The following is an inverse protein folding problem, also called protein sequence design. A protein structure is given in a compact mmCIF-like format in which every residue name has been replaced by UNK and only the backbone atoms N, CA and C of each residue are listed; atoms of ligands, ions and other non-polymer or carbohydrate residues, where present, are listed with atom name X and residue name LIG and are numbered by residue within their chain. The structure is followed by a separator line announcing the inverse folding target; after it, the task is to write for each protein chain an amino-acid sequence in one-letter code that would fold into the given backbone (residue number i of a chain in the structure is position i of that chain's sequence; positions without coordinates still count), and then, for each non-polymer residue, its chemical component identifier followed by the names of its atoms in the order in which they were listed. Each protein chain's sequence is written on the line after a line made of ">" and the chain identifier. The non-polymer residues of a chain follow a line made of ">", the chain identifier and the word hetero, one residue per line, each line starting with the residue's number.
data_IF_575722208485
#
_entry.id   IF_575722208485
#
_cell.length_a   1.000
_cell.length_b   1.000
_cell.length_c   1.000
_cell.angle_alpha   90.00
_cell.angle_beta   90.00
_cell.angle_gamma   90.00
#
_symmetry.space_group_name_H-M   'P 1'
#
loop_
_entity.id
_entity.type
_entity.pdbx_description
1 polymer ?
#
# COMPACT_ATOMS: atom_id res chain seq x y z
N UNK A 1 9.55 -20.84 -35.57
CA UNK A 1 9.68 -19.78 -34.32
C UNK A 1 8.84 -19.86 -33.22
N UNK A 2 9.47 -20.56 -32.10
CA UNK A 2 8.56 -20.83 -30.95
C UNK A 2 8.19 -19.21 -30.62
N UNK A 3 6.97 -18.75 -30.08
CA UNK A 3 6.45 -17.65 -29.56
C UNK A 3 6.77 -18.17 -28.00
N UNK A 4 7.37 -17.85 -27.66
CA UNK A 4 8.04 -17.99 -25.55
C UNK A 4 6.92 -16.37 -25.61
N UNK A 5 5.95 -16.78 -25.55
CA UNK A 5 5.57 -15.64 -24.72
C UNK A 5 5.85 -16.00 -23.37
N UNK A 6 6.48 -15.51 -22.17
CA UNK A 6 6.79 -16.27 -20.98
C UNK A 6 5.20 -16.76 -20.32
N UNK A 7 4.69 -17.57 -20.29
CA UNK A 7 3.28 -17.93 -19.31
C UNK A 7 4.01 -17.09 -17.90
N UNK A 8 3.30 -15.84 -17.73
CA UNK A 8 3.57 -15.26 -16.49
C UNK A 8 3.34 -15.62 -15.24
N UNK A 9 4.07 -16.44 -14.43
CA UNK A 9 4.36 -17.96 -13.82
C UNK A 9 2.77 -17.72 -13.13
N UNK A 10 2.13 -18.73 -12.78
CA UNK A 10 1.10 -18.90 -11.86
C UNK A 10 1.43 -18.77 -10.47
N UNK A 11 2.68 -18.87 -10.17
CA UNK A 11 3.28 -18.27 -8.89
C UNK A 11 2.79 -16.85 -8.80
N UNK A 12 3.51 -16.02 -9.73
CA UNK A 12 3.48 -14.67 -10.05
C UNK A 12 1.70 -13.58 -9.99
N UNK A 13 0.89 -14.77 -10.27
CA UNK A 13 -0.70 -14.39 -10.46
C UNK A 13 -0.61 -15.08 -8.90
N UNK A 14 -0.94 -15.68 -8.27
CA UNK A 14 -0.78 -16.03 -6.74
C UNK A 14 -0.31 -14.68 -5.97
N UNK A 15 0.71 -14.54 -6.03
CA UNK A 15 1.60 -13.18 -5.24
C UNK A 15 0.56 -12.17 -5.29
N UNK A 16 0.26 -11.59 -6.87
CA UNK A 16 -0.65 -10.33 -6.85
C UNK A 16 -2.05 -10.64 -6.25
N UNK A 17 -2.81 -11.89 -6.55
CA UNK A 17 -3.71 -11.95 -5.58
C UNK A 17 -3.79 -12.19 -4.11
N UNK A 18 -2.62 -12.34 -3.76
CA UNK A 18 -2.38 -12.01 -2.00
C UNK A 18 -2.20 -10.90 -1.80
N UNK A 19 -1.84 -9.88 -2.55
CA UNK A 19 -1.60 -8.35 -2.23
C UNK A 19 -2.85 -7.90 -2.58
N UNK A 20 -3.61 -7.89 -3.33
CA UNK A 20 -5.05 -7.80 -3.45
C UNK A 20 -6.04 -8.08 -2.37
N UNK A 21 -5.94 -9.30 -1.78
CA UNK A 21 -6.47 -9.87 -0.60
C UNK A 21 -6.04 -9.12 0.94
N UNK A 22 -5.14 -8.37 0.43
CA UNK A 22 -4.41 -7.72 1.82
C UNK A 22 -4.82 -6.11 1.88
N UNK A 23 -4.97 -5.90 0.35
CA UNK A 23 -5.12 -4.31 0.36
C UNK A 23 -6.65 -4.31 0.57
N UNK A 24 -7.48 -5.32 0.54
CA UNK A 24 -8.95 -5.37 0.69
C UNK A 24 -9.54 -5.42 1.93
N UNK A 25 -8.32 -6.08 2.86
CA UNK A 25 -8.41 -6.34 4.30
C UNK A 25 -7.69 -4.87 4.76
N UNK A 26 -7.13 -4.11 4.38
CA UNK A 26 -6.62 -2.60 5.09
C UNK A 26 -7.72 -2.03 4.61
N UNK A 27 -8.87 -2.04 3.87
CA UNK A 27 -9.55 -1.18 3.46
C UNK A 27 -10.36 -1.32 4.50
N UNK A 28 -11.30 -3.10 4.76
CA UNK A 28 -12.35 -2.95 5.69
C UNK A 28 -11.86 -2.46 7.20
N UNK A 29 -10.45 -2.95 7.51
CA UNK A 29 -10.17 -2.33 8.63
C UNK A 29 -10.05 -0.96 9.17
N UNK A 30 -9.62 -0.33 7.83
CA UNK A 30 -9.87 1.63 8.07
C UNK A 30 -11.27 1.36 8.04
N UNK A 31 -12.23 0.81 7.25
CA UNK A 31 -13.58 1.38 7.77
C UNK A 31 -14.18 1.34 9.43
N UNK A 32 -13.83 -0.05 9.78
CA UNK A 32 -14.29 -0.27 10.96
C UNK A 32 -13.43 0.71 11.82
N UNK A 33 -11.88 1.23 11.78
CA UNK A 33 -11.91 2.34 12.27
C UNK A 33 -12.56 3.91 12.70
N UNK A 34 -13.08 3.99 11.18
CA UNK A 34 -14.07 5.41 11.33
C UNK A 34 -15.50 4.81 11.90
N UNK A 35 -16.35 3.50 11.96
CA UNK A 35 -16.96 3.07 12.48
C UNK A 35 -17.23 3.54 14.20
N UNK A 36 -15.49 2.88 14.37
CA UNK A 36 -15.80 2.90 16.36
C UNK A 36 -15.22 4.24 16.75
N UNK A 37 -15.16 5.32 15.87
CA UNK A 37 -14.87 6.98 16.20
C UNK A 37 -16.43 7.59 16.66
N UNK A 38 -17.46 7.08 16.59
CA UNK A 38 -18.84 8.01 16.22
C UNK A 38 -19.27 7.63 18.18
N UNK A 39 -18.52 6.87 19.00
CA UNK A 39 -19.22 6.07 20.46
C UNK A 39 -19.44 6.91 21.28
N UNK A 40 -17.50 7.44 21.98
CA UNK A 40 -17.22 8.26 22.97
C UNK A 40 -16.02 8.87 23.23
N UNK A 41 -16.36 9.96 23.71
CA UNK A 41 -14.62 11.04 23.42
C UNK A 41 -13.62 10.58 24.24
N UNK A 42 -13.66 8.98 25.18
CA UNK A 42 -12.55 8.69 25.82
C UNK A 42 -11.76 7.73 25.05
N UNK A 43 -12.30 7.54 23.86
CA UNK A 43 -11.36 6.26 22.77
C UNK A 43 -10.47 6.97 22.01
N UNK A 44 -10.30 8.85 22.59
CA UNK A 44 -9.47 9.73 21.35
C UNK A 44 -7.65 9.12 21.86
N UNK A 45 -7.54 8.26 22.64
CA UNK A 45 -5.78 8.28 22.64
C UNK A 45 -5.42 6.83 22.93
N UNK A 46 -4.82 6.49 21.40
CA UNK A 46 -4.05 5.26 20.82
C UNK A 46 -3.05 5.07 22.21
N UNK A 47 -2.79 3.77 23.10
CA UNK A 47 -1.56 3.52 23.14
C UNK A 47 -0.69 3.46 22.20
N UNK A 48 1.20 4.80 22.89
CA UNK A 48 1.96 4.78 22.39
C UNK A 48 2.39 3.46 21.61
N UNK A 49 2.23 2.07 21.92
CA UNK A 49 3.22 1.21 21.23
C UNK A 49 2.36 0.71 20.01
N UNK A 50 0.98 1.10 20.35
CA UNK A 50 -0.67 0.86 19.22
C UNK A 50 0.10 1.87 17.95
N UNK A 51 -0.08 3.21 18.60
CA UNK A 51 0.59 4.72 18.13
C UNK A 51 2.08 4.05 17.26
N UNK A 52 2.89 3.84 17.59
CA UNK A 52 4.06 3.90 16.83
C UNK A 52 4.18 1.98 16.03
N UNK A 53 3.49 1.38 16.22
CA UNK A 53 3.55 -0.01 15.36
C UNK A 53 2.44 0.22 14.14
N UNK A 54 1.12 1.49 14.13
CA UNK A 54 0.43 1.85 13.17
C UNK A 54 1.10 2.74 12.41
N UNK A 55 2.14 4.09 12.63
CA UNK A 55 3.36 4.79 11.98
C UNK A 55 4.13 3.89 11.42
N UNK A 56 4.80 2.78 11.76
CA UNK A 56 5.80 1.72 11.17
C UNK A 56 4.61 1.18 10.24
N UNK A 57 3.65 0.70 10.22
CA UNK A 57 2.80 -0.15 9.40
C UNK A 57 2.55 0.50 8.12
N UNK A 58 1.97 1.80 8.46
CA UNK A 58 1.54 2.96 7.55
C UNK A 58 3.06 3.71 6.80
N UNK A 59 4.41 3.32 7.10
CA UNK A 59 5.27 4.32 6.56
C UNK A 59 5.65 2.59 5.16
N UNK A 60 5.60 1.24 5.94
CA UNK A 60 6.10 -0.27 5.10
C UNK A 60 4.67 -0.06 4.33
N UNK A 61 3.96 0.05 4.28
CA UNK A 61 2.36 0.75 3.53
C UNK A 61 2.67 1.57 2.37
N UNK A 62 3.17 2.53 2.54
CA UNK A 62 3.66 3.73 1.45
C UNK A 62 4.65 3.13 0.71
N UNK A 63 5.81 2.93 1.19
CA UNK A 63 6.88 2.04 0.16
C UNK A 63 6.12 1.03 -0.64
N UNK A 64 4.99 -0.09 -0.20
CA UNK A 64 4.83 -0.82 -1.07
C UNK A 64 3.80 -0.31 -2.35
N UNK A 65 3.17 0.60 -1.64
CA UNK A 65 2.41 1.41 -2.93
C UNK A 65 2.86 2.02 -4.01
N UNK A 66 3.95 2.63 -3.42
CA UNK A 66 5.08 3.32 -4.13
C UNK A 66 5.92 2.36 -5.47
N UNK A 67 6.50 1.03 -5.25
CA UNK A 67 6.72 0.13 -5.71
C UNK A 67 5.46 -0.08 -6.46
N UNK A 68 4.74 -0.57 -6.34
CA UNK A 68 3.25 -1.24 -7.45
C UNK A 68 3.15 0.01 -8.07
N UNK A 69 2.89 1.61 -7.67
CA UNK A 69 3.07 2.97 -9.11
C UNK A 69 4.12 2.53 -10.07
N UNK A 70 5.48 2.83 -9.08
CA UNK A 70 6.59 2.33 -10.24
C UNK A 70 6.63 1.22 -11.07
N UNK A 71 6.22 -0.45 -10.43
CA UNK A 71 5.98 -0.86 -11.77
C UNK A 71 4.46 -0.77 -12.54
N UNK A 72 3.92 -0.33 -12.56
CA UNK A 72 2.65 0.04 -13.36
C UNK A 72 3.40 1.09 -14.62
N UNK A 73 4.18 2.28 -14.17
CA UNK A 73 5.04 3.28 -14.74
C UNK A 73 5.76 2.34 -15.59
N UNK A 74 6.35 1.58 -15.41
CA UNK A 74 7.64 0.42 -16.25
C UNK A 74 6.13 -0.12 -17.59
N UNK A 75 5.34 -0.79 -17.09
CA UNK A 75 4.33 -1.82 -17.76
C UNK A 75 3.32 -1.42 -18.46
N UNK A 76 2.88 0.38 -18.46
CA UNK A 76 2.17 0.45 -19.42
C UNK A 76 3.01 2.12 -20.35
N UNK A 77 2.32 2.28 -21.18
CA UNK A 77 2.97 3.24 -22.43
C UNK A 77 2.08 4.30 -21.66
N UNK A 78 1.28 4.37 -21.15
CA UNK A 78 0.64 5.87 -20.46
C UNK A 78 0.82 5.76 -19.42
N UNK A 79 1.78 5.69 -18.54
CA UNK A 79 2.48 5.21 -16.98
C UNK A 79 3.05 7.37 -16.65
N UNK A 80 2.45 7.85 -17.07
CA UNK A 80 2.97 9.40 -17.17
C UNK A 80 1.89 9.43 -15.48
N UNK A 81 0.98 9.51 -14.86
CA UNK A 81 0.07 9.13 -14.54
C UNK A 81 0.15 8.77 -12.96
N UNK A 82 0.84 7.44 -13.33
CA UNK A 82 1.56 6.67 -12.46
C UNK A 82 2.76 7.03 -11.74
N UNK A 83 3.62 7.92 -12.78
CA UNK A 83 4.86 8.61 -12.27
C UNK A 83 4.98 9.81 -11.33
N UNK A 84 3.42 10.41 -11.36
CA UNK A 84 3.50 11.15 -10.79
C UNK A 84 2.78 10.84 -8.96
N UNK A 85 2.27 9.59 -9.01
CA UNK A 85 2.09 8.82 -7.90
C UNK A 85 3.05 8.33 -7.48
N UNK A 86 3.82 7.57 -7.98
CA UNK A 86 5.50 7.08 -7.48
C UNK A 86 6.00 8.08 -6.79
N UNK A 87 6.28 9.09 -7.28
CA UNK A 87 6.87 10.50 -6.98
C UNK A 87 6.50 11.29 -5.89
N UNK A 88 4.82 11.11 -5.85
CA UNK A 88 4.46 11.67 -4.06
C UNK A 88 4.95 10.66 -3.37
N UNK A 89 4.34 9.69 -3.61
CA UNK A 89 4.46 8.61 -2.62
C UNK A 89 6.17 7.96 -1.97
N UNK A 90 7.24 8.26 -2.85
CA UNK A 90 8.82 8.68 -2.24
C UNK A 90 8.99 9.84 -1.62
N UNK A 91 8.05 11.24 -2.25
CA UNK A 91 8.10 12.10 -1.16
C UNK A 91 7.67 12.07 0.17
N UNK A 92 6.58 11.18 0.28
CA UNK A 92 5.96 11.19 1.68
C UNK A 92 6.75 10.22 2.21
N UNK A 93 7.14 8.76 1.69
CA UNK A 93 8.20 8.04 2.38
C UNK A 93 9.39 8.90 3.11
N UNK A 94 10.26 9.72 2.06
CA UNK A 94 11.35 10.64 2.76
C UNK A 94 10.83 11.58 4.39
N UNK A 95 9.52 12.04 4.01
CA UNK A 95 8.88 12.84 4.60
C UNK A 95 8.41 11.66 6.01
N UNK A 96 8.83 10.47 6.36
CA UNK A 96 8.16 9.91 7.07
C UNK A 96 9.35 10.29 8.36
N UNK A 97 9.40 10.51 9.57
CA UNK A 97 10.24 10.48 10.96
C UNK A 97 11.06 9.20 10.72
N UNK A 98 12.45 9.14 9.96
CA UNK A 98 13.30 8.67 10.31
C UNK A 98 14.13 8.14 11.58
N UNK A 99 13.71 7.61 11.93
CA UNK A 99 14.06 7.04 13.37
C UNK A 99 13.92 8.38 14.71
#
# INVERSE_FOLDING_TARGET
>A
MPSDTPEKSTSQLAVWRDLLAALDRVDVAWQATQSATSGTQASAQLPGNVAVALVKASERGTRALAGIAETLVEQYDSGEPFRQVASALRQAIDAWPTR
#
